data_IF_604863063783
#
_entry.id   IF_604863063783
#
_cell.length_a   1.000
_cell.length_b   1.000
_cell.length_c   1.000
_cell.angle_alpha   90.00
_cell.angle_beta   90.00
_cell.angle_gamma   90.00
#
_symmetry.space_group_name_H-M   'P 1'
#
loop_
_entity.id
_entity.type
_entity.pdbx_description
1 polymer ?
#
# COMPACT_ATOMS: atom_id res chain seq x y z
N UNK A 1 10.18 18.02 -9.49
CA UNK A 1 8.75 17.70 -9.70
C UNK A 1 8.49 16.60 -11.00
N UNK A 2 8.23 15.29 -10.67
CA UNK A 2 8.40 14.47 -11.87
C UNK A 2 7.03 13.76 -12.38
N UNK A 3 6.15 13.90 -12.07
CA UNK A 3 5.01 13.82 -12.59
C UNK A 3 4.18 15.05 -12.87
N UNK A 4 4.20 14.72 -14.61
CA UNK A 4 3.65 15.86 -15.60
C UNK A 4 2.30 15.62 -16.81
N UNK A 5 2.18 14.29 -16.83
CA UNK A 5 0.97 13.99 -17.30
C UNK A 5 0.56 12.35 -17.08
N UNK A 6 0.26 12.51 -15.74
CA UNK A 6 -0.50 10.98 -15.40
C UNK A 6 -1.96 11.45 -15.32
N UNK A 7 -2.44 10.22 -15.85
CA UNK A 7 -4.23 10.20 -15.89
C UNK A 7 -4.38 10.17 -14.70
N UNK A 8 -4.21 8.85 -13.89
CA UNK A 8 -4.12 8.44 -12.15
C UNK A 8 -2.85 8.61 -11.68
N UNK A 9 -2.62 8.76 -10.59
CA UNK A 9 -1.31 8.76 -10.12
C UNK A 9 -1.56 8.57 -8.45
N UNK A 10 -0.83 7.78 -7.84
CA UNK A 10 -1.03 7.26 -6.31
C UNK A 10 0.29 7.31 -6.12
N UNK A 11 0.71 8.09 -4.31
CA UNK A 11 2.23 7.86 -4.09
C UNK A 11 1.50 7.61 -2.40
N UNK A 12 2.27 6.45 -1.49
CA UNK A 12 2.12 5.83 -0.81
C UNK A 12 3.35 6.18 -0.35
N UNK A 13 3.26 7.30 0.70
CA UNK A 13 4.47 6.97 1.96
C UNK A 13 3.98 6.24 2.69
N UNK A 14 4.88 4.98 3.19
CA UNK A 14 4.61 4.00 4.45
C UNK A 14 5.97 3.53 5.08
N UNK A 15 5.37 3.22 6.13
CA UNK A 15 6.45 3.24 7.21
C UNK A 15 6.97 1.41 6.82
N UNK A 16 6.71 0.92 6.62
CA UNK A 16 6.60 -0.59 6.20
C UNK A 16 7.00 -1.42 7.48
N UNK A 17 7.09 -0.83 8.43
CA UNK A 17 7.64 -1.57 9.80
C UNK A 17 6.79 -1.64 10.81
N UNK A 18 6.73 -2.49 11.88
CA UNK A 18 5.72 -2.43 12.69
C UNK A 18 6.39 -2.44 14.11
N UNK A 19 6.86 -1.05 14.81
CA UNK A 19 7.97 -0.93 15.93
C UNK A 19 7.11 -1.98 17.39
N UNK A 20 6.07 -2.81 17.21
CA UNK A 20 5.34 -3.25 18.77
C UNK A 20 4.31 -4.75 18.18
N UNK A 21 4.90 -5.83 19.05
CA UNK A 21 4.26 -7.06 18.09
C UNK A 21 3.24 -7.07 19.05
N UNK A 22 1.94 -7.02 17.42
CA UNK A 22 0.66 -7.98 18.00
C UNK A 22 -0.05 -9.27 17.50
N UNK A 23 -1.23 -9.65 17.65
CA UNK A 23 -1.35 -10.71 16.88
C UNK A 23 -1.02 -10.89 15.27
N UNK A 24 -0.41 -11.67 14.95
CA UNK A 24 -0.25 -11.69 13.51
C UNK A 24 0.95 -11.04 12.68
N UNK A 25 1.40 -10.08 13.46
CA UNK A 25 2.18 -9.20 13.33
C UNK A 25 3.41 -8.79 14.54
N UNK A 26 4.18 -9.55 13.95
CA UNK A 26 5.70 -9.31 14.64
C UNK A 26 6.41 -8.29 14.58
N UNK A 27 7.33 -7.52 15.38
CA UNK A 27 8.20 -6.61 15.16
C UNK A 27 9.08 -6.82 14.06
N UNK A 28 9.15 -5.55 13.26
CA UNK A 28 9.71 -5.85 12.02
C UNK A 28 9.07 -5.05 10.56
N UNK A 29 9.95 -5.94 9.48
CA UNK A 29 9.29 -5.42 8.34
C UNK A 29 7.82 -5.85 8.29
N UNK A 30 6.98 -4.75 7.44
CA UNK A 30 5.52 -5.45 6.89
C UNK A 30 4.86 -4.58 5.59
N UNK A 31 4.68 -5.31 5.21
CA UNK A 31 3.43 -5.20 3.63
C UNK A 31 2.15 -4.14 3.82
N UNK A 32 2.90 -2.83 4.55
CA UNK A 32 1.75 -2.15 4.44
C UNK A 32 1.19 -1.68 2.78
N UNK A 33 -0.12 -1.74 2.84
CA UNK A 33 -1.17 -1.17 1.77
C UNK A 33 -1.11 -1.99 0.76
N UNK A 34 -0.45 -3.62 0.52
CA UNK A 34 -0.74 -4.07 -0.48
C UNK A 34 -1.92 -4.97 -1.02
N UNK A 35 -2.91 -5.02 0.91
CA UNK A 35 -4.05 -5.48 0.31
C UNK A 35 -5.31 -4.26 -0.11
N UNK A 36 -5.28 -3.07 0.34
CA UNK A 36 -5.71 -1.94 -0.03
C UNK A 36 -5.40 -1.60 -1.65
N UNK A 37 -4.47 -1.25 -2.14
CA UNK A 37 -4.33 -1.16 -3.62
C UNK A 37 -4.48 -2.55 -4.77
N UNK A 38 -4.37 -3.92 -3.84
CA UNK A 38 -5.29 -5.04 -4.97
C UNK A 38 -6.57 -4.78 -4.62
N UNK A 39 -7.50 -4.64 -3.70
CA UNK A 39 -8.59 -4.18 -3.54
C UNK A 39 -9.01 -3.24 -4.55
N UNK A 40 -8.66 -2.66 -4.41
CA UNK A 40 -8.86 -1.31 -5.43
C UNK A 40 -8.87 -1.17 -7.12
N UNK A 41 -7.63 -1.79 -7.23
CA UNK A 41 -7.69 -2.06 -8.37
C UNK A 41 -8.43 -3.12 -8.97
N UNK A 42 -9.13 -4.71 -8.09
CA UNK A 42 -10.56 -5.72 -8.24
C UNK A 42 -11.78 -4.74 -8.27
N UNK A 43 -11.63 -3.96 -7.36
CA UNK A 43 -12.95 -3.21 -7.67
C UNK A 43 -13.00 -2.58 -8.78
N UNK A 44 -11.97 -1.58 -9.26
CA UNK A 44 -12.49 -0.63 -10.32
C UNK A 44 -12.18 -1.51 -11.91
N UNK A 45 -11.43 -2.55 -11.97
CA UNK A 45 -11.24 -3.44 -13.11
C UNK A 45 -11.48 -5.03 -13.10
N UNK A 46 -11.86 -5.27 -12.06
CA UNK A 46 -12.14 -6.97 -11.61
C UNK A 46 -13.80 -7.66 -12.73
N UNK A 47 -13.63 -8.08 -13.62
CA UNK A 47 -14.79 -8.76 -13.88
C UNK A 47 -15.09 -9.55 -12.78
#
# INVERSE_FOLDING_TARGET
RFVKRARHWAHLDIFAWVNEARPGRPVGATDQGIRAIYTYIRQRYGA
#
